data_IF_112082944939
#
_entry.id   IF_112082944939
#
_cell.length_a   1.000
_cell.length_b   1.000
_cell.length_c   1.000
_cell.angle_alpha   90.00
_cell.angle_beta   90.00
_cell.angle_gamma   90.00
#
_symmetry.space_group_name_H-M   'P 1'
#
loop_
_entity.id
_entity.type
_entity.pdbx_description
1 polymer ?
#
# COMPACT_ATOMS: atom_id res chain seq x y z
N UNK A 1 42.94 31.76 -21.28
CA UNK A 1 41.43 31.36 -22.58
C UNK A 1 41.30 30.03 -21.24
N UNK A 2 40.11 30.40 -20.76
CA UNK A 2 39.50 29.19 -19.96
C UNK A 2 38.58 28.07 -20.61
N UNK A 3 39.21 26.86 -19.79
CA UNK A 3 38.45 25.76 -20.80
C UNK A 3 37.12 25.70 -20.33
N UNK A 4 36.45 25.06 -21.39
CA UNK A 4 35.15 24.81 -21.67
C UNK A 4 35.02 23.22 -21.97
N UNK A 5 35.25 22.23 -20.93
CA UNK A 5 34.65 21.62 -20.43
C UNK A 5 33.55 21.64 -19.46
N UNK A 6 32.61 20.77 -19.57
CA UNK A 6 30.94 20.48 -18.98
C UNK A 6 30.01 21.25 -19.90
N UNK A 7 30.05 20.44 -20.79
CA UNK A 7 28.14 20.53 -20.87
C UNK A 7 27.95 18.34 -21.27
N UNK A 8 28.27 18.30 -19.52
CA UNK A 8 27.05 16.83 -19.87
C UNK A 8 25.66 17.28 -18.74
N UNK A 9 24.75 17.49 -19.71
CA UNK A 9 23.72 18.05 -18.98
C UNK A 9 23.61 16.26 -18.64
N UNK A 10 23.36 15.85 -17.46
CA UNK A 10 22.96 14.39 -17.05
C UNK A 10 21.72 14.27 -16.86
N UNK A 11 21.22 13.37 -17.69
CA UNK A 11 19.51 13.35 -17.36
C UNK A 11 19.27 13.48 -16.02
N UNK A 12 18.66 14.54 -15.59
CA UNK A 12 18.03 14.22 -14.07
C UNK A 12 16.77 13.54 -14.07
N UNK A 13 16.87 12.57 -14.09
CA UNK A 13 15.36 11.46 -13.49
C UNK A 13 15.27 11.74 -12.28
N UNK A 14 14.48 12.84 -11.96
CA UNK A 14 13.73 13.21 -10.74
C UNK A 14 13.73 11.72 -9.64
N UNK A 15 14.15 12.47 -8.56
CA UNK A 15 14.50 10.60 -7.73
C UNK A 15 13.00 10.25 -7.38
N UNK A 16 12.74 9.03 -7.35
CA UNK A 16 11.46 8.36 -7.15
C UNK A 16 11.42 8.83 -6.00
N UNK A 17 10.22 9.50 -5.60
CA UNK A 17 9.53 9.98 -4.41
C UNK A 17 9.94 9.24 -3.35
N UNK A 18 10.52 9.42 -2.66
CA UNK A 18 11.46 9.09 -1.25
C UNK A 18 10.05 8.03 -0.36
N UNK A 19 10.28 6.83 -0.37
CA UNK A 19 9.41 5.79 1.02
C UNK A 19 9.50 6.42 1.77
N UNK A 20 8.28 6.93 2.83
CA UNK A 20 8.37 7.70 3.72
C UNK A 20 8.62 5.72 4.82
N UNK A 21 9.87 6.43 5.91
CA UNK A 21 9.93 5.54 7.09
C UNK A 21 9.30 4.66 7.11
N UNK A 22 9.61 3.54 7.60
CA UNK A 22 8.31 2.70 8.38
C UNK A 22 7.63 2.83 9.96
N UNK A 23 8.69 3.51 10.86
CA UNK A 23 9.36 3.32 12.25
C UNK A 23 7.82 4.22 12.81
N UNK A 24 7.23 5.32 12.09
CA UNK A 24 5.67 5.74 13.15
C UNK A 24 4.52 5.77 12.51
N UNK A 25 3.83 4.67 12.20
CA UNK A 25 2.53 4.51 11.66
C UNK A 25 1.40 3.56 12.64
N UNK A 26 1.84 3.18 13.66
CA UNK A 26 0.81 1.88 14.62
C UNK A 26 -0.24 2.54 15.13
N UNK A 27 0.59 3.88 15.37
CA UNK A 27 -0.84 4.35 16.43
C UNK A 27 -1.97 5.31 15.66
N UNK A 28 -1.54 6.19 14.84
CA UNK A 28 -2.46 7.01 13.85
C UNK A 28 -3.48 6.12 13.32
N UNK A 29 -2.84 4.91 12.39
CA UNK A 29 -3.67 3.68 11.89
C UNK A 29 -4.99 3.95 12.34
N UNK A 30 -4.16 3.12 13.94
CA UNK A 30 -5.38 2.51 14.70
C UNK A 30 -6.59 3.40 15.10
N UNK A 31 -6.02 4.64 14.83
CA UNK A 31 -7.42 5.99 15.30
C UNK A 31 -8.28 6.35 14.14
N UNK A 32 -7.16 5.91 13.09
CA UNK A 32 -8.07 6.11 11.93
C UNK A 32 -9.07 4.96 11.55
N UNK A 33 -8.82 3.74 12.08
CA UNK A 33 -9.51 2.68 11.61
C UNK A 33 -10.91 2.67 12.08
N UNK A 34 -10.71 3.57 13.62
CA UNK A 34 -11.69 3.37 14.71
C UNK A 34 -12.89 4.51 13.88
N UNK A 35 -12.22 5.48 13.73
CA UNK A 35 -13.37 6.81 12.82
C UNK A 35 -14.26 5.82 11.73
N UNK A 36 -12.98 4.97 10.69
CA UNK A 36 -13.64 3.74 9.55
C UNK A 36 -14.69 3.12 9.83
N UNK A 37 -14.67 2.46 10.96
CA UNK A 37 -15.55 1.45 11.70
C UNK A 37 -16.96 2.12 11.10
N UNK A 38 -17.28 3.42 11.99
CA UNK A 38 -18.44 3.89 12.21
C UNK A 38 -19.29 4.51 10.85
N UNK A 39 -18.62 4.28 9.99
CA UNK A 39 -18.96 4.88 8.68
C UNK A 39 -18.40 4.10 7.23
N UNK A 40 -17.14 3.17 6.95
CA UNK A 40 -16.87 2.50 6.35
C UNK A 40 -17.58 0.74 6.63
N UNK A 41 -17.39 0.70 7.75
CA UNK A 41 -17.31 -0.60 8.29
C UNK A 41 -18.19 -1.22 9.70
N UNK A 42 -19.42 -0.83 9.05
CA UNK A 42 -20.80 -0.67 10.25
C UNK A 42 -20.90 -2.05 10.74
N UNK A 43 -20.38 -3.25 9.98
CA UNK A 43 -20.95 -4.73 10.45
C UNK A 43 -19.41 -5.54 10.94
N UNK A 44 -18.72 -5.28 11.73
CA UNK A 44 -17.66 -5.58 12.12
C UNK A 44 -17.62 -7.29 13.16
N UNK A 45 -18.10 -8.73 12.66
CA UNK A 45 -17.94 -9.80 13.66
C UNK A 45 -16.62 -10.35 13.85
N UNK A 46 -16.06 -10.65 14.71
CA UNK A 46 -15.40 -11.44 15.42
C UNK A 46 -14.15 -11.72 14.83
N UNK A 47 -15.01 -13.04 13.56
CA UNK A 47 -14.51 -13.96 12.63
C UNK A 47 -13.78 -13.14 11.73
N UNK A 48 -14.03 -11.68 11.13
CA UNK A 48 -13.90 -11.08 10.19
C UNK A 48 -12.63 -10.21 10.60
N UNK A 49 -12.94 -9.23 11.64
CA UNK A 49 -12.01 -7.70 12.18
C UNK A 49 -10.71 -8.36 11.34
N UNK A 50 -9.88 -8.96 11.53
CA UNK A 50 -8.37 -9.24 10.85
C UNK A 50 -8.29 -8.92 9.52
N UNK A 51 -9.33 -9.59 8.11
CA UNK A 51 -9.49 -8.89 7.03
C UNK A 51 -9.77 -7.40 7.03
N UNK A 52 -10.57 -6.68 7.43
CA UNK A 52 -11.00 -5.88 7.54
C UNK A 52 -9.75 -4.67 7.60
N UNK A 53 -9.10 -5.27 9.10
CA UNK A 53 -7.40 -4.62 9.10
C UNK A 53 -6.42 -4.76 8.31
N UNK A 54 -6.48 -5.73 7.92
CA UNK A 54 -5.51 -5.85 6.76
C UNK A 54 -6.00 -5.16 5.34
N UNK A 55 -7.10 -5.38 4.88
CA UNK A 55 -7.59 -4.33 3.63
C UNK A 55 -7.18 -2.80 4.26
N UNK A 56 -7.67 -2.45 5.45
CA UNK A 56 -7.42 -1.25 5.66
C UNK A 56 -6.29 -0.72 5.70
N UNK A 57 -4.91 -1.21 6.40
CA UNK A 57 -3.45 -1.23 5.93
C UNK A 57 -3.55 -1.15 5.06
N UNK A 58 -3.88 -1.99 3.85
CA UNK A 58 -3.21 -2.10 2.31
C UNK A 58 -3.39 -0.71 1.74
N UNK A 59 -4.89 -0.65 2.21
CA UNK A 59 -5.42 0.80 1.41
C UNK A 59 -4.64 1.94 2.01
N UNK A 60 -4.58 2.34 3.09
CA UNK A 60 -3.91 3.09 3.39
C UNK A 60 -2.69 3.56 3.14
N UNK A 61 -1.73 2.44 2.92
CA UNK A 61 -0.39 2.24 2.35
C UNK A 61 -0.51 2.16 0.79
N UNK A 62 -0.75 2.18 0.25
CA UNK A 62 -1.05 2.19 -1.39
C UNK A 62 -1.52 3.16 -1.84
N UNK A 63 -1.91 4.34 -0.78
CA UNK A 63 -3.12 5.57 -1.38
C UNK A 63 -2.12 6.56 -2.50
N UNK A 64 -0.32 6.39 -2.45
CA UNK A 64 0.16 7.00 -3.45
C UNK A 64 1.23 6.34 -4.63
N UNK A 65 0.32 5.34 -4.81
CA UNK A 65 0.90 4.62 -5.51
C UNK A 65 -0.22 4.55 -6.79
N UNK A 66 0.52 4.54 -8.60
CA UNK A 66 -0.50 4.42 -9.72
C UNK A 66 -1.77 3.39 -9.43
N UNK A 67 -2.89 3.87 -10.29
CA UNK A 67 -3.76 2.53 -10.59
C UNK A 67 -3.45 2.00 -10.93
N UNK A 68 -2.40 1.23 -11.93
CA UNK A 68 -1.88 0.33 -12.56
C UNK A 68 -0.72 -0.57 -11.88
N UNK A 69 -0.08 0.57 -10.50
CA UNK A 69 1.07 -0.15 -10.16
C UNK A 69 0.29 -1.46 -8.96
N UNK A 70 -0.84 -0.76 -8.50
CA UNK A 70 -1.82 -1.36 -7.46
C UNK A 70 -2.45 -2.24 -8.36
N UNK A 71 -2.57 -2.36 -9.75
CA UNK A 71 -3.21 -3.56 -9.94
C UNK A 71 -2.07 -5.01 -10.31
N UNK A 72 -0.84 -4.81 -10.46
CA UNK A 72 0.36 -5.03 -10.98
C UNK A 72 0.53 -5.94 -9.31
N UNK A 73 0.74 -5.44 -8.21
CA UNK A 73 0.51 -5.86 -6.48
C UNK A 73 0.00 -6.54 -6.24
N UNK A 74 -2.00 -6.86 -6.50
CA UNK A 74 -2.59 -7.79 -6.44
C UNK A 74 -2.80 -8.39 -7.43
N UNK A 75 -2.39 -8.31 -8.57
CA UNK A 75 -1.60 -9.31 -9.29
C UNK A 75 -0.77 -10.45 -9.14
N UNK A 76 0.21 -9.99 -8.52
CA UNK A 76 1.30 -10.31 -8.16
C UNK A 76 1.19 -11.04 -6.53
N UNK A 77 0.34 -10.56 -6.04
CA UNK A 77 -0.49 -11.64 -4.85
C UNK A 77 -1.42 -12.82 -4.59
N UNK A 78 -2.08 -12.10 -6.17
CA UNK A 78 -2.82 -13.76 -6.25
C UNK A 78 -2.33 -14.40 -7.03
N UNK A 79 -0.92 -14.81 -7.42
CA UNK A 79 -0.42 -15.49 -8.50
C UNK A 79 0.28 -16.83 -7.48
N UNK A 80 -0.18 -17.64 -7.90
CA UNK A 80 0.42 -19.25 -7.21
C UNK A 80 -0.62 -19.66 -6.04
N UNK A 81 -1.62 -18.64 -5.58
CA UNK A 81 -2.69 -18.71 -4.83
C UNK A 81 -4.25 -19.49 -5.20
N UNK A 82 -4.40 -20.96 -5.06
CA UNK A 82 -5.75 -21.59 -5.45
C UNK A 82 -6.27 -21.44 -4.29
N UNK A 83 -8.08 -20.92 -4.54
CA UNK A 83 -8.77 -21.01 -3.48
C UNK A 83 -9.51 -22.82 -3.47
N UNK A 84 -9.50 -23.65 -2.90
CA UNK A 84 -9.90 -25.00 -2.72
C UNK A 84 -10.70 -24.73 -1.65
N UNK A 85 -11.87 -25.31 -2.30
CA UNK A 85 -13.16 -25.26 -1.24
C UNK A 85 -13.17 -25.42 -0.03
N UNK A 86 -12.86 -26.70 0.73
CA UNK A 86 -12.18 -27.17 1.36
C UNK A 86 -11.48 -25.97 2.66
N UNK A 87 -10.90 -25.21 1.68
CA UNK A 87 -9.75 -23.86 2.81
C UNK A 87 -10.21 -23.16 3.17
N UNK A 88 -11.77 -23.13 2.02
CA UNK A 88 -13.24 -21.70 2.54
C UNK A 88 -13.16 -21.51 3.78
N UNK A 89 -13.88 -22.65 4.28
CA UNK A 89 -14.88 -23.20 5.50
C UNK A 89 -13.90 -23.06 6.81
N UNK A 90 -12.80 -23.40 6.86
CA UNK A 90 -11.74 -23.25 8.17
C UNK A 90 -11.39 -22.39 9.04
#
# INVERSE_FOLDING_TARGET
MVANRWIRCRRQAAPVRQRPRPHQRHRVLLALFKRAFHGTYHHLMRKRVQRHVDEFVWRNNSRWLATLERMQQWAAALYGKRLNYAELVA
#
